data_IF_844913187232
#
_entry.id   IF_844913187232
#
_cell.length_a   1.000
_cell.length_b   1.000
_cell.length_c   1.000
_cell.angle_alpha   90.00
_cell.angle_beta   90.00
_cell.angle_gamma   90.00
#
_symmetry.space_group_name_H-M   'P 1'
#
loop_
_entity.id
_entity.type
_entity.pdbx_description
1 polymer ?
#
# COMPACT_ATOMS: atom_id res chain seq x y z
N UNK A 1 -21.98 4.67 0.70
CA UNK A 1 -21.03 4.48 1.67
C UNK A 1 -21.36 3.28 3.20
N UNK A 2 -21.07 2.15 3.05
CA UNK A 2 -21.36 0.95 3.16
C UNK A 2 -21.26 0.86 4.97
N UNK A 3 -21.57 0.05 5.45
CA UNK A 3 -22.12 -0.35 6.98
C UNK A 3 -20.60 -0.46 7.27
N UNK A 4 -19.81 -1.59 7.44
CA UNK A 4 -18.62 -1.67 7.09
C UNK A 4 -17.60 -0.55 6.68
N UNK A 5 -17.81 0.32 5.70
CA UNK A 5 -16.48 1.37 5.41
C UNK A 5 -16.94 2.61 6.40
N UNK A 6 -18.46 2.29 6.82
CA UNK A 6 -18.48 3.68 8.07
C UNK A 6 -17.88 3.70 9.56
N UNK A 7 -17.86 1.79 9.58
CA UNK A 7 -17.33 1.77 10.98
C UNK A 7 -15.88 1.37 10.96
N UNK A 8 -14.88 1.43 9.44
CA UNK A 8 -13.34 1.16 9.23
C UNK A 8 -12.95 3.53 9.39
N UNK A 9 -13.98 4.01 8.26
CA UNK A 9 -13.52 5.08 8.57
C UNK A 9 -13.84 6.09 9.95
N UNK A 10 -14.12 5.28 11.10
CA UNK A 10 -14.22 5.93 12.56
C UNK A 10 -13.21 4.54 13.59
N UNK A 11 -12.25 3.98 13.14
CA UNK A 11 -11.16 2.97 13.31
C UNK A 11 -12.13 2.14 14.28
N UNK A 12 -13.50 1.65 14.06
CA UNK A 12 -13.95 0.95 15.49
C UNK A 12 -13.67 -0.58 15.16
N UNK A 13 -12.93 -1.08 15.62
CA UNK A 13 -12.61 -2.33 15.42
C UNK A 13 -13.83 -3.77 15.41
N UNK A 14 -14.20 -2.98 16.76
CA UNK A 14 -14.96 -4.23 17.31
C UNK A 14 -16.65 -4.10 16.38
N UNK A 15 -16.80 -2.68 15.70
CA UNK A 15 -18.14 -3.28 14.84
C UNK A 15 -17.64 -3.30 13.41
N UNK A 16 -16.29 -3.48 13.18
CA UNK A 16 -15.67 -3.72 11.88
C UNK A 16 -15.75 -5.45 12.35
N UNK A 17 -15.17 -6.26 13.27
CA UNK A 17 -15.78 -7.54 13.76
C UNK A 17 -17.14 -7.98 13.53
N UNK A 18 -17.86 -7.14 14.31
CA UNK A 18 -19.18 -7.72 14.36
C UNK A 18 -19.95 -7.37 13.11
N UNK A 19 -19.82 -6.92 11.70
CA UNK A 19 -20.17 -6.80 10.81
C UNK A 19 -19.80 -7.89 9.81
N UNK A 20 -18.43 -8.09 10.29
CA UNK A 20 -17.57 -8.83 9.07
C UNK A 20 -18.23 -10.30 9.51
N UNK A 21 -18.92 -10.69 11.05
CA UNK A 21 -19.22 -12.18 11.53
C UNK A 21 -20.35 -12.06 11.26
N UNK A 22 -21.15 -11.15 10.98
CA UNK A 22 -23.22 -11.11 10.39
C UNK A 22 -23.04 -10.77 8.55
N UNK A 23 -21.68 -11.18 8.39
CA UNK A 23 -21.51 -11.64 6.52
C UNK A 23 -21.54 -10.24 5.80
N UNK A 24 -20.54 -9.15 6.32
CA UNK A 24 -20.45 -8.29 5.39
C UNK A 24 -19.48 -8.45 4.45
N UNK A 25 -19.56 -7.64 3.16
CA UNK A 25 -19.00 -8.37 2.45
C UNK A 25 -17.26 -7.40 2.11
N UNK A 26 -16.35 -7.76 3.09
CA UNK A 26 -15.00 -7.39 2.96
C UNK A 26 -14.24 -6.39 1.46
N UNK A 27 -14.62 -6.47 0.50
CA UNK A 27 -15.04 -6.39 -0.35
C UNK A 27 -15.84 -5.02 -0.92
N UNK A 28 -16.97 -5.32 -0.43
CA UNK A 28 -17.62 -4.24 -0.90
C UNK A 28 -17.68 -2.64 -1.25
N UNK A 29 -17.33 -1.81 -2.25
CA UNK A 29 -16.62 -1.28 -2.41
C UNK A 29 -17.61 0.09 -1.79
N UNK A 30 -17.72 1.16 -1.73
CA UNK A 30 -18.00 2.36 -0.82
C UNK A 30 -18.61 3.26 -2.11
N UNK A 31 -19.78 4.43 -1.87
CA UNK A 31 -20.40 5.49 -2.98
C UNK A 31 -19.15 6.17 -3.67
N UNK A 32 -17.85 5.85 -2.91
CA UNK A 32 -16.69 6.76 -3.90
C UNK A 32 -15.86 5.58 -4.49
N UNK A 33 -16.13 4.05 -4.62
CA UNK A 33 -15.79 3.07 -5.14
C UNK A 33 -14.01 2.74 -4.62
N UNK A 34 -14.37 3.12 -3.13
CA UNK A 34 -13.16 3.01 -2.11
C UNK A 34 -13.69 1.53 -1.75
N UNK A 35 -11.95 0.70 -1.65
CA UNK A 35 -11.93 -0.44 -1.19
C UNK A 35 -11.92 -0.37 0.09
N UNK A 36 -12.56 -1.38 1.32
CA UNK A 36 -12.03 -1.49 2.84
C UNK A 36 -10.82 -1.55 3.19
N UNK A 37 -10.11 -2.77 2.54
CA UNK A 37 -8.85 -2.83 2.35
C UNK A 37 -7.48 -1.85 2.64
N UNK A 38 -8.00 -1.09 1.29
CA UNK A 38 -7.57 0.21 0.29
C UNK A 38 -7.30 1.22 1.76
N UNK A 39 -8.81 1.93 2.35
CA UNK A 39 -8.88 2.74 3.17
C UNK A 39 -8.19 2.25 4.44
N UNK A 40 -8.43 1.18 5.03
CA UNK A 40 -7.97 0.88 6.37
C UNK A 40 -6.10 0.89 6.08
N UNK A 41 -5.66 0.65 5.02
CA UNK A 41 -4.04 0.38 4.84
C UNK A 41 -3.33 2.31 4.76
N UNK A 42 -4.39 2.74 4.13
CA UNK A 42 -3.76 4.39 4.06
C UNK A 42 -3.98 5.08 5.17
N UNK A 43 -5.11 4.65 5.96
CA UNK A 43 -5.02 5.10 7.29
C UNK A 43 -4.19 4.37 8.63
N UNK A 44 -3.80 3.62 7.94
CA UNK A 44 -2.70 2.68 8.88
C UNK A 44 -3.31 1.87 10.41
N UNK A 45 -4.34 1.48 10.05
CA UNK A 45 -5.34 1.03 11.16
C UNK A 45 -4.93 -0.57 10.79
N UNK A 46 -4.10 -0.86 11.63
CA UNK A 46 -3.49 -1.72 11.43
C UNK A 46 -4.26 -3.37 12.04
N UNK A 47 -4.69 -3.11 13.08
CA UNK A 47 -5.76 -4.06 13.59
C UNK A 47 -7.01 -4.41 12.57
N UNK A 48 -7.34 -3.38 12.05
CA UNK A 48 -8.63 -3.47 10.64
C UNK A 48 -7.52 -4.69 9.72
N UNK A 49 -6.76 -3.42 8.96
CA UNK A 49 -6.00 -4.40 7.93
C UNK A 49 -5.41 -5.92 8.14
N UNK A 50 -5.19 -6.11 9.62
CA UNK A 50 -4.89 -7.65 10.09
C UNK A 50 -6.50 -8.62 9.76
N UNK A 51 -7.57 -8.00 10.15
CA UNK A 51 -8.97 -8.47 10.70
C UNK A 51 -9.42 -8.74 8.66
N UNK A 52 -9.45 -7.46 8.12
CA UNK A 52 -9.73 -7.60 6.71
C UNK A 52 -9.05 -8.76 6.22
N UNK A 53 -7.65 -8.72 5.94
CA UNK A 53 -6.85 -9.55 5.17
C UNK A 53 -7.13 -11.27 5.78
N UNK A 54 -7.06 -11.39 6.88
CA UNK A 54 -7.80 -12.57 7.91
C UNK A 54 -8.77 -13.42 7.55
N UNK A 55 -9.96 -12.22 7.01
CA UNK A 55 -11.68 -12.43 6.83
C UNK A 55 -11.38 -12.50 4.96
N UNK A 56 -10.22 -12.46 4.18
CA UNK A 56 -10.40 -12.76 2.86
C UNK A 56 -10.66 -11.43 1.95
N UNK A 57 -10.32 -10.56 2.23
CA UNK A 57 -10.22 -9.24 1.44
C UNK A 57 -9.00 -9.53 0.08
N UNK A 58 -9.50 -9.04 -0.90
CA UNK A 58 -8.60 -9.04 -2.21
C UNK A 58 -7.17 -8.17 -1.84
N UNK A 59 -6.52 -8.81 -1.59
CA UNK A 59 -5.14 -8.06 -1.94
C UNK A 59 -4.60 -7.51 -2.99
N UNK A 60 -5.09 -7.98 -3.91
CA UNK A 60 -4.83 -8.11 -5.14
C UNK A 60 -5.42 -6.50 -5.99
N UNK A 61 -6.69 -6.04 -5.66
CA UNK A 61 -7.57 -5.21 -6.03
C UNK A 61 -7.01 -4.20 -5.98
N UNK A 62 -7.12 -3.30 -7.25
CA UNK A 62 -7.43 -1.90 -7.28
C UNK A 62 -8.32 -1.50 -6.99
N UNK A 63 -7.97 -0.07 -5.36
CA UNK A 63 -9.20 0.63 -5.23
C UNK A 63 -9.47 1.82 -6.63
N UNK A 64 -10.52 1.72 -7.48
CA UNK A 64 -11.25 2.40 -8.29
C UNK A 64 -10.85 4.18 -8.03
N UNK A 65 -11.09 4.19 -6.61
CA UNK A 65 -11.26 5.86 -6.08
C UNK A 65 -10.05 6.14 -5.81
N UNK A 66 -9.15 5.70 -5.26
CA UNK A 66 -7.85 5.86 -5.15
C UNK A 66 -6.69 6.12 -6.03
N UNK A 67 -7.49 4.54 -7.00
CA UNK A 67 -6.63 4.42 -8.42
C UNK A 67 -5.10 3.62 -7.25
N UNK A 68 -5.13 3.00 -6.53
CA UNK A 68 -4.34 2.31 -5.99
C UNK A 68 -4.30 0.99 -4.89
N UNK A 69 -3.51 0.03 -5.12
CA UNK A 69 -3.84 -1.08 -4.37
C UNK A 69 -3.31 -0.66 -2.97
N UNK A 70 -3.68 -1.25 -2.02
CA UNK A 70 -3.36 -1.60 -0.20
C UNK A 70 -2.00 -0.98 -0.39
N UNK A 71 -1.30 -1.85 -0.77
CA UNK A 71 0.39 -1.34 -0.41
C UNK A 71 0.93 -0.04 -0.74
N UNK A 72 -0.06 0.55 -2.58
CA UNK A 72 0.48 1.64 -2.71
C UNK A 72 0.16 2.94 -1.33
N UNK A 73 -1.52 2.66 -1.21
CA UNK A 73 -2.01 3.45 -0.21
C UNK A 73 -1.15 3.50 1.10
N UNK A 74 -0.82 2.50 1.95
CA UNK A 74 0.24 2.52 2.91
C UNK A 74 1.87 3.14 2.68
N UNK A 75 2.30 2.80 1.37
CA UNK A 75 3.48 3.19 0.84
C UNK A 75 3.33 4.69 0.76
N UNK A 76 2.39 5.53 0.71
CA UNK A 76 2.29 6.68 0.29
C UNK A 76 1.58 7.40 1.56
N UNK A 77 0.80 6.33 2.33
CA UNK A 77 0.95 7.45 3.35
C UNK A 77 1.73 7.01 4.95
N UNK A 78 2.93 6.89 4.23
CA UNK A 78 3.95 5.95 5.43
C UNK A 78 3.61 5.51 6.62
N UNK A 79 2.86 4.56 6.03
CA UNK A 79 2.00 3.76 6.80
C UNK A 79 2.91 2.22 6.99
N UNK A 80 4.27 2.01 7.56
CA UNK A 80 4.77 1.00 7.92
C UNK A 80 4.72 0.03 8.11
N UNK A 81 3.56 -0.10 9.33
CA UNK A 81 3.26 -1.54 9.86
C UNK A 81 2.59 -2.05 9.05
N UNK A 82 1.66 -1.27 8.58
CA UNK A 82 0.00 -1.44 7.29
C UNK A 82 0.96 -2.29 6.00
N UNK A 83 2.03 -1.77 5.29
CA UNK A 83 3.06 -2.27 4.53
C UNK A 83 2.99 -3.28 4.74
N UNK A 84 4.04 -3.79 5.65
CA UNK A 84 4.55 -4.82 6.22
C UNK A 84 3.49 -5.87 6.36
N UNK A 85 2.25 -5.63 7.00
CA UNK A 85 1.60 -6.82 7.00
C UNK A 85 1.08 -7.15 5.69
N UNK A 86 0.47 -6.07 4.71
CA UNK A 86 0.41 -6.58 3.59
C UNK A 86 1.56 -7.78 2.64
N UNK A 87 3.13 -6.86 2.79
CA UNK A 87 4.05 -7.82 2.52
C UNK A 87 4.35 -9.30 3.27
N UNK A 88 3.70 -9.73 4.02
CA UNK A 88 3.23 -10.90 4.86
C UNK A 88 2.36 -11.57 3.82
N UNK A 89 1.13 -11.06 3.44
CA UNK A 89 0.35 -11.76 3.18
C UNK A 89 0.36 -12.05 1.49
N UNK A 90 2.23 -12.29 1.08
CA UNK A 90 2.14 -12.40 -0.33
C UNK A 90 1.86 -12.28 -1.26
N UNK A 91 1.76 -10.83 -1.30
CA UNK A 91 1.01 -9.32 -2.35
C UNK A 91 2.10 -9.31 -3.42
N UNK A 92 1.34 -9.20 -4.74
CA UNK A 92 2.79 -9.01 -5.86
C UNK A 92 3.20 -7.49 -4.82
N UNK A 93 4.52 -7.15 -4.99
CA UNK A 93 4.82 -5.63 -4.15
C UNK A 93 5.54 -5.00 -5.23
N UNK A 94 5.63 -5.62 -6.40
CA UNK A 94 5.70 -4.99 -7.62
C UNK A 94 4.77 -4.69 -8.64
N UNK A 95 3.43 -4.85 -8.33
CA UNK A 95 2.30 -4.19 -9.11
C UNK A 95 2.33 -2.81 -9.65
N UNK A 96 2.18 -2.38 -10.60
CA UNK A 96 2.40 -1.14 -11.29
C UNK A 96 0.99 -0.38 -10.73
N UNK A 97 0.54 0.43 -9.98
CA UNK A 97 -0.44 1.61 -10.33
C UNK A 97 -1.09 2.06 -11.39
N UNK A 98 -2.26 2.03 -11.75
CA UNK A 98 -2.72 2.18 -13.52
C UNK A 98 -2.36 3.76 -13.59
N UNK A 99 -2.22 4.98 -13.18
CA UNK A 99 -2.42 6.00 -13.10
C UNK A 99 -0.35 6.80 -13.93
N UNK A 100 0.50 6.25 -13.23
CA UNK A 100 1.91 6.37 -13.46
C UNK A 100 3.09 5.52 -13.31
N UNK A 101 2.08 4.41 -13.51
CA UNK A 101 3.28 2.97 -13.76
C UNK A 101 4.15 3.08 -12.58
N UNK A 102 4.00 3.72 -11.19
CA UNK A 102 4.59 3.65 -9.97
C UNK A 102 3.93 2.51 -9.28
N UNK A 103 5.36 1.60 -8.62
CA UNK A 103 5.08 0.59 -7.86
C UNK A 103 4.49 1.02 -6.50
N UNK A 104 4.53 0.26 -5.18
CA UNK A 104 4.87 1.53 -4.34
C UNK A 104 5.93 1.64 -3.74
N UNK A 105 7.26 1.22 -4.05
CA UNK A 105 8.24 1.67 -3.92
C UNK A 105 8.54 3.25 -4.01
N UNK A 106 8.13 3.00 -5.77
CA UNK A 106 7.80 4.72 -5.78
C UNK A 106 7.01 5.91 -5.41
N UNK A 107 6.20 5.18 -4.51
CA UNK A 107 5.46 6.17 -4.03
C UNK A 107 5.67 6.12 -2.42
N UNK A 108 6.60 5.27 -1.79
CA UNK A 108 7.75 5.64 -0.68
C UNK A 108 8.54 6.61 -1.25
N UNK A 109 9.38 6.61 -1.96
CA UNK A 109 10.16 7.57 -2.45
C UNK A 109 9.36 9.07 -2.57
N UNK A 110 8.75 8.71 -2.78
CA UNK A 110 8.13 10.63 -3.21
C UNK A 110 7.99 11.01 -2.26
N UNK A 111 7.28 10.45 -1.33
CA UNK A 111 7.10 10.65 0.23
C UNK A 111 8.34 10.97 1.62
N UNK A 112 9.03 10.60 0.78
CA UNK A 112 10.87 10.52 1.42
C UNK A 112 10.53 9.53 2.33
N UNK A 113 9.81 8.22 2.80
CA UNK A 113 9.62 7.26 3.38
C UNK A 113 10.78 6.10 3.85
N UNK A 114 11.59 6.53 4.11
CA UNK A 114 13.30 6.07 4.12
C UNK A 114 12.55 4.62 5.14
N UNK A 115 11.68 4.18 5.92
CA UNK A 115 11.50 2.74 6.77
C UNK A 115 10.39 2.22 5.99
N UNK A 116 9.60 2.54 5.29
CA UNK A 116 9.40 1.62 3.66
C UNK A 116 9.91 1.17 2.59
N UNK A 117 11.03 2.52 2.24
CA UNK A 117 11.79 2.06 1.58
C UNK A 117 12.81 0.68 1.76
N UNK A 118 13.30 0.56 2.95
CA UNK A 118 14.09 -0.33 3.74
C UNK A 118 13.12 -1.62 3.62
N UNK A 119 11.94 -1.59 3.94
CA UNK A 119 10.93 -2.65 3.95
C UNK A 119 10.64 -3.46 2.82
N UNK A 120 10.54 -2.70 1.17
CA UNK A 120 10.62 -3.01 0.27
C UNK A 120 12.03 -3.29 -0.49
N UNK A 121 12.75 -2.81 0.13
CA UNK A 121 14.52 -2.85 -0.26
C UNK A 121 14.65 -4.58 0.53
N UNK A 122 14.00 -4.74 1.55
CA UNK A 122 14.04 -5.82 2.27
C UNK A 122 13.48 -7.33 1.57
N UNK A 123 11.97 -6.87 1.25
CA UNK A 123 11.22 -7.86 0.27
C UNK A 123 11.58 -7.82 -0.89
N UNK A 124 12.71 -7.37 -1.39
CA UNK A 124 13.52 -7.65 -2.67
C UNK A 124 12.57 -7.04 -3.93
N UNK A 125 11.90 -5.82 -3.47
CA UNK A 125 11.02 -5.09 -4.40
C UNK A 125 11.86 -4.73 -5.79
N UNK A 126 11.46 -5.00 -7.15
CA UNK A 126 12.24 -4.91 -8.28
C UNK A 126 12.78 -2.90 -8.70
N UNK A 127 14.08 -3.34 -8.94
CA UNK A 127 14.58 -1.76 -8.88
C UNK A 127 15.33 -1.53 -9.92
N UNK A 128 14.77 -2.15 -11.26
CA UNK A 128 14.45 -2.15 -12.82
C UNK A 128 12.79 -1.53 -13.73
N UNK A 129 12.59 -1.81 -12.45
CA UNK A 129 10.61 -1.09 -12.89
C UNK A 129 10.48 0.15 -13.78
N UNK A 130 10.27 0.76 -14.63
CA UNK A 130 9.96 2.11 -14.81
C UNK A 130 8.47 2.29 -14.74
N UNK A 131 8.63 3.73 -14.26
CA UNK A 131 7.58 4.26 -13.98
C UNK A 131 6.93 5.02 -15.65
N UNK A 132 6.04 5.44 -15.78
CA UNK A 132 5.63 5.47 -17.18
C UNK A 132 6.67 6.86 -18.15
N UNK A 133 6.91 7.46 -16.89
CA UNK A 133 8.14 8.51 -17.55
C UNK A 133 9.40 8.13 -17.54
N UNK A 134 9.72 6.49 -17.90
CA UNK A 134 10.82 6.32 -17.83
C UNK A 134 11.77 6.05 -17.09
N UNK A 135 10.96 6.44 -15.47
CA UNK A 135 12.33 6.42 -14.51
C UNK A 135 12.21 5.01 -13.22
N UNK A 136 13.20 4.77 -13.52
CA UNK A 136 13.83 3.59 -12.47
C UNK A 136 13.27 4.12 -11.30
N UNK A 137 13.33 3.16 -10.03
CA UNK A 137 13.39 3.89 -8.82
C UNK A 137 14.68 4.82 -8.57
N UNK A 138 16.10 4.12 -8.57
CA UNK A 138 17.15 4.98 -8.60
C UNK A 138 16.80 6.54 -9.54
N UNK A 139 16.40 6.43 -10.51
CA UNK A 139 16.63 7.72 -11.39
C UNK A 139 15.40 8.59 -10.50
N UNK A 140 14.47 7.99 -10.13
CA UNK A 140 13.20 8.97 -9.64
C UNK A 140 13.31 9.26 -7.99
N UNK A 141 14.27 8.26 -7.24
CA UNK A 141 15.06 9.26 -6.07
C UNK A 141 16.14 10.53 -6.31
N UNK A 142 17.00 10.16 -7.32
CA UNK A 142 17.35 11.42 -7.62
C UNK A 142 16.86 12.66 -8.03
N UNK A 143 15.92 12.30 -9.08
CA UNK A 143 14.79 13.39 -9.68
C UNK A 143 14.17 14.70 -8.58
N UNK A 144 13.83 13.13 -7.09
CA UNK A 144 13.45 13.85 -6.14
C UNK A 144 14.32 14.78 -4.93
N UNK A 145 15.34 14.11 -5.03
CA UNK A 145 16.66 14.74 -4.37
C UNK A 145 16.54 14.04 -3.19
N UNK A 146 16.34 12.63 -3.13
CA UNK A 146 16.37 11.71 -1.61
C UNK A 146 17.85 11.09 -1.73
N UNK A 147 18.17 12.16 -1.25
CA UNK A 147 19.64 11.60 -1.18
C UNK A 147 20.09 9.98 -0.19
N UNK A 148 19.30 10.14 0.72
CA UNK A 148 19.75 8.57 1.49
C UNK A 148 18.77 7.34 0.95
N UNK A 149 17.79 7.68 0.11
CA UNK A 149 17.07 6.68 -0.43
C UNK A 149 17.77 6.32 -1.80
N UNK A 150 18.81 7.17 -2.18
CA UNK A 150 19.58 7.01 -3.75
C UNK A 150 21.17 5.76 -3.10
N UNK A 151 21.21 6.32 -1.81
CA UNK A 151 22.24 5.65 -1.12
C UNK A 151 21.99 4.74 -0.95
N UNK A 152 20.49 4.25 -0.38
CA UNK A 152 19.95 2.87 0.45
C UNK A 152 20.05 1.77 -1.21
N UNK A 153 19.24 2.51 -2.19
CA UNK A 153 19.27 1.71 -3.63
C UNK A 153 20.36 1.40 -4.07
N UNK A 154 21.71 2.34 -3.94
CA UNK A 154 22.76 1.88 -4.37
C UNK A 154 23.73 0.52 -3.90
N UNK A 155 23.60 0.66 -2.76
CA UNK A 155 23.66 0.20 -1.82
C UNK A 155 23.30 -1.57 -2.13
N UNK A 156 21.95 -1.23 -2.03
CA UNK A 156 21.12 -2.74 -2.36
C UNK A 156 21.44 -3.47 -4.30
N UNK A 157 21.46 -2.43 -4.88
CA UNK A 157 22.31 -2.81 -6.17
C UNK A 157 23.86 -2.96 -6.01
N UNK A 158 24.45 -3.30 -5.01
CA UNK A 158 26.24 -3.46 -4.46
C UNK A 158 27.23 -2.35 -5.60
N UNK A 159 26.62 -1.23 -5.01
CA UNK A 159 27.48 0.00 -5.72
C UNK A 159 27.78 0.50 -4.69
#
# INVERSE_FOLDING_TARGET
>A
MTALMNAINKNNLSLVEQLIQNGADVNELDSNQDAPLVIAAYKGYNQIVKLLLASGADVRAVDPGMKATALHAAAYAGRTEAAKLLIEYNIDINKQGPYNGYTALHDAIWQDNIDIVKLLLAADADLSLLSHDGKSPLDFAKSKNRKEIVTLIQTKLGK
#
